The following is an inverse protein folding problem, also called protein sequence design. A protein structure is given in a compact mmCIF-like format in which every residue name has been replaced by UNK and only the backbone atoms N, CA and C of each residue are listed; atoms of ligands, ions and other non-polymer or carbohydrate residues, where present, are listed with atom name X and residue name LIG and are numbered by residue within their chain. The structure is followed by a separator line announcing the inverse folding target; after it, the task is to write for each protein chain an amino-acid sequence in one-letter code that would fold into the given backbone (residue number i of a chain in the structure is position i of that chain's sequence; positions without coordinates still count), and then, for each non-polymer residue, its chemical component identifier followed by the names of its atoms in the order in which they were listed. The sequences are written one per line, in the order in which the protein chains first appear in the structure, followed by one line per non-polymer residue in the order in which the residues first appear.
data_IF_093694352940
#
_entry.id   IF_093694352940
#
_cell.length_a   1.000
_cell.length_b   1.000
_cell.length_c   1.000
_cell.angle_alpha   90.00
_cell.angle_beta   90.00
_cell.angle_gamma   90.00
#
_symmetry.space_group_name_H-M   'P 1'
#
loop_
_entity.id
_entity.type
_entity.pdbx_description
1 polymer ?
#
# COMPACT_ATOMS: atom_id res chain seq x y z
N UNK A 1 -6.22 -11.33 7.66
CA UNK A 1 -5.93 -12.68 8.20
C UNK A 1 -4.42 -13.27 7.82
N UNK A 2 -3.84 -12.74 6.82
CA UNK A 2 -2.75 -13.83 7.22
C UNK A 2 -1.76 -12.99 7.71
N UNK A 3 -1.30 -11.83 8.40
CA UNK A 3 -0.30 -12.04 9.63
C UNK A 3 -0.84 -12.72 10.27
N UNK A 4 -2.30 -12.86 10.86
CA UNK A 4 -2.44 -13.72 12.37
C UNK A 4 -2.01 -15.00 11.85
N UNK A 5 -2.17 -15.26 10.43
CA UNK A 5 -1.78 -17.03 9.93
C UNK A 5 -0.20 -17.06 10.16
N UNK A 6 0.41 -16.15 9.31
CA UNK A 6 1.76 -15.88 9.21
C UNK A 6 2.46 -14.87 9.65
N UNK A 7 2.85 -14.79 10.68
CA UNK A 7 3.51 -13.34 11.34
C UNK A 7 4.90 -12.71 10.50
N UNK A 8 5.20 -13.16 9.43
CA UNK A 8 6.64 -13.02 8.28
C UNK A 8 5.98 -11.53 7.31
N UNK A 9 6.40 -10.89 7.78
CA UNK A 9 6.45 -9.83 6.73
C UNK A 9 7.75 -9.09 6.43
N UNK A 10 7.74 -8.77 5.08
CA UNK A 10 8.54 -7.49 4.51
C UNK A 10 7.74 -6.50 4.33
N UNK A 11 8.64 -5.14 4.59
CA UNK A 11 8.26 -3.82 3.93
C UNK A 11 9.12 -3.25 3.02
N UNK A 12 8.66 -2.70 1.61
CA UNK A 12 9.38 -1.80 1.43
C UNK A 12 9.44 -0.54 1.55
N UNK A 13 10.11 0.39 1.70
CA UNK A 13 9.93 1.82 1.48
C UNK A 13 10.45 2.43 0.61
N UNK A 14 9.61 3.10 0.03
CA UNK A 14 10.11 4.23 -1.58
C UNK A 14 10.13 5.60 -1.09
N UNK A 15 11.24 5.94 -1.05
CA UNK A 15 11.37 7.57 -1.45
C UNK A 15 11.35 8.30 -2.82
N UNK A 16 10.32 9.19 -3.25
CA UNK A 16 9.55 9.51 -4.01
C UNK A 16 11.49 10.04 -4.78
N UNK A 17 11.70 10.34 -6.02
CA UNK A 17 13.10 10.53 -6.88
C UNK A 17 14.06 10.02 -6.13
N UNK A 18 14.26 9.05 -5.08
CA UNK A 18 15.69 8.47 -5.27
C UNK A 18 15.64 6.89 -5.77
N UNK A 19 17.10 6.98 -6.17
CA UNK A 19 17.28 5.26 -7.26
C UNK A 19 17.02 4.43 -5.69
N UNK A 20 17.22 4.28 -4.49
CA UNK A 20 17.63 3.26 -3.49
C UNK A 20 16.17 3.18 -2.60
N UNK A 21 15.52 2.16 -2.20
CA UNK A 21 14.41 1.00 -1.24
C UNK A 21 15.14 0.89 -0.48
N UNK A 22 14.39 0.87 1.15
CA UNK A 22 14.96 0.55 2.06
C UNK A 22 13.86 -0.73 2.20
N UNK A 23 14.22 -1.86 2.73
CA UNK A 23 13.64 -2.72 3.06
C UNK A 23 14.04 -3.60 4.74
N UNK A 24 12.60 -3.43 5.24
CA UNK A 24 12.88 -4.53 6.28
C UNK A 24 12.23 -5.67 6.59
N UNK A 25 12.40 -6.75 7.22
CA UNK A 25 11.74 -8.28 7.53
C UNK A 25 11.16 -8.28 8.73
N UNK A 26 10.61 -8.63 9.16
CA UNK A 26 10.55 -9.14 10.71
C UNK A 26 9.15 -9.97 10.76
N UNK A 27 8.96 -9.94 11.92
CA UNK A 27 7.72 -10.71 12.66
C UNK A 27 6.49 -9.29 13.00
N UNK A 28 5.56 -9.41 12.77
CA UNK A 28 4.34 -9.04 12.68
C UNK A 28 3.22 -8.88 13.73
N UNK A 29 2.69 -7.70 14.85
CA UNK A 29 2.07 -8.56 15.37
C UNK A 29 0.83 -7.30 15.02
N UNK A 30 -0.41 -7.99 15.52
CA UNK A 30 -1.78 -6.84 15.33
C UNK A 30 -1.87 -5.62 16.64
N UNK A 31 -2.25 -4.50 16.92
CA UNK A 31 -2.21 -3.75 18.24
C UNK A 31 -3.86 -3.14 17.67
N UNK A 32 -4.47 -3.66 19.14
CA UNK A 32 -5.67 -2.44 18.99
C UNK A 32 -5.78 -1.14 19.81
N UNK A 33 -5.12 -1.22 20.80
CA UNK A 33 -4.82 -0.14 21.70
C UNK A 33 -3.38 -0.54 22.61
N UNK A 34 -3.15 1.40 21.97
CA UNK A 34 -1.59 1.32 23.06
C UNK A 34 -1.69 2.76 23.14
N UNK A 35 -0.61 2.61 24.16
CA UNK A 35 -0.42 4.49 24.31
C UNK A 35 -0.07 5.21 22.56
N UNK A 36 0.86 4.75 22.01
CA UNK A 36 1.73 5.28 20.78
C UNK A 36 0.32 5.86 19.68
N UNK A 37 -0.63 5.05 19.77
CA UNK A 37 -2.00 5.54 18.89
C UNK A 37 -2.12 6.74 19.00
N UNK A 38 -2.33 7.62 19.91
CA UNK A 38 -2.01 9.09 19.41
C UNK A 38 -1.13 9.75 19.30
N UNK A 39 -0.03 9.01 18.87
CA UNK A 39 1.36 9.56 18.15
C UNK A 39 0.91 9.73 16.51
N UNK A 40 -0.02 8.18 16.39
CA UNK A 40 -0.32 8.22 14.85
C UNK A 40 -1.76 8.83 14.31
N UNK A 41 -2.08 9.75 15.40
CA UNK A 41 -3.30 10.53 14.61
C UNK A 41 -3.23 10.92 13.52
N UNK A 42 -4.09 10.71 12.45
CA UNK A 42 -4.04 11.92 11.20
C UNK A 42 -4.74 12.46 11.37
N UNK A 43 -4.76 14.05 10.50
CA UNK A 43 -5.95 14.83 10.71
C UNK A 43 -7.50 14.21 11.23
N UNK A 44 -7.09 14.35 12.89
CA UNK A 44 -7.82 14.31 13.85
C UNK A 44 -8.59 12.74 14.09
N UNK A 45 -7.98 11.59 13.30
CA UNK A 45 -8.35 10.45 12.33
C UNK A 45 -7.28 9.40 13.55
N UNK A 46 -7.90 8.97 14.95
CA UNK A 46 -6.74 7.68 15.45
C UNK A 46 -6.69 6.48 14.96
N UNK A 47 -5.77 5.61 14.80
CA UNK A 47 -6.00 4.32 13.84
C UNK A 47 -6.98 4.11 14.99
N UNK A 48 -7.42 2.23 14.42
CA UNK A 48 -7.73 1.64 14.89
C UNK A 48 -7.45 0.33 15.89
N UNK A 49 -6.21 0.22 14.12
CA UNK A 49 -5.08 -1.06 14.43
C UNK A 49 -4.31 -0.30 13.97
N UNK A 50 -2.84 -0.82 14.54
CA UNK A 50 -1.56 -0.91 14.44
C UNK A 50 -1.06 -2.32 13.96
N UNK A 51 -0.13 -2.25 13.01
CA UNK A 51 1.13 -3.45 12.75
C UNK A 51 1.99 -2.88 13.23
N UNK A 52 3.34 -3.86 14.34
CA UNK A 52 3.96 -3.37 15.22
C UNK A 52 4.72 -4.40 14.91
N UNK A 53 6.14 -4.34 14.07
CA UNK A 53 6.70 -5.21 13.24
C UNK A 53 8.15 -5.34 13.98
N UNK A 54 8.52 -6.45 14.43
CA UNK A 54 9.53 -6.92 15.47
C UNK A 54 10.62 -7.19 14.50
N UNK A 55 11.80 -5.88 13.88
CA UNK A 55 12.73 -6.14 13.08
C UNK A 55 13.44 -7.18 12.83
N UNK A 56 13.93 -8.05 12.25
CA UNK A 56 14.60 -9.28 11.60
C UNK A 56 16.23 -8.86 11.13
N UNK A 57 15.91 -8.02 9.41
CA UNK A 57 16.60 -7.54 8.72
C UNK A 57 16.57 -6.24 8.44
N UNK A 58 17.33 -5.35 8.11
CA UNK A 58 17.30 -4.22 7.44
C UNK A 58 18.33 -3.98 6.59
N UNK A 59 17.83 -3.64 4.89
CA UNK A 59 18.86 -3.64 4.40
C UNK A 59 18.20 -3.03 3.06
N UNK A 60 19.34 -1.58 2.01
CA UNK A 60 18.89 -1.28 1.40
C UNK A 60 18.54 -2.15 -0.14
N UNK A 61 17.92 -2.02 -0.77
CA UNK A 61 17.55 -2.50 -2.13
C UNK A 61 17.75 -2.00 -3.45
N UNK A 62 19.17 -2.84 -4.42
CA UNK A 62 19.64 -2.17 -5.59
C UNK A 62 18.80 -0.97 -5.95
N UNK A 63 19.15 0.22 -6.34
CA UNK A 63 18.70 0.94 -7.24
C UNK A 63 18.43 0.45 -8.28
N UNK A 64 19.30 -0.10 -9.11
CA UNK A 64 19.46 -0.96 -10.53
C UNK A 64 17.94 -0.81 -11.45
N UNK A 65 16.97 -1.42 -10.45
CA UNK A 65 15.72 -2.14 -11.12
C UNK A 65 14.88 -0.09 -11.37
N UNK A 66 14.75 0.43 -9.96
CA UNK A 66 14.29 1.63 -10.54
C UNK A 66 14.95 2.69 -11.24
N UNK A 67 16.26 2.80 -11.47
CA UNK A 67 17.15 3.52 -12.30
C UNK A 67 16.35 2.89 -14.14
N UNK A 68 16.49 1.84 -13.85
CA UNK A 68 16.37 0.65 -14.97
C UNK A 68 15.07 1.07 -15.73
N UNK A 69 14.09 1.13 -15.02
CA UNK A 69 12.35 1.67 -15.07
C UNK A 69 12.18 2.85 -15.52
N UNK A 70 13.12 3.76 -15.05
CA UNK A 70 12.97 5.14 -14.74
C UNK A 70 11.41 5.49 -14.09
N UNK A 71 11.33 5.06 -12.98
CA UNK A 71 10.09 4.74 -12.15
C UNK A 71 9.72 6.18 -11.57
N UNK A 72 10.39 7.11 -11.25
CA UNK A 72 10.36 8.72 -11.08
C UNK A 72 9.83 9.68 -12.19
N UNK A 73 10.62 9.37 -13.38
CA UNK A 73 9.68 10.19 -14.61
C UNK A 73 8.71 10.02 -15.04
N UNK A 74 7.36 10.96 -14.90
CA UNK A 74 6.26 10.96 -15.13
C UNK A 74 5.98 10.19 -17.07
N UNK A 75 7.14 11.03 -17.78
CA UNK A 75 6.60 10.56 -19.25
C UNK A 75 6.90 9.02 -19.03
N UNK A 76 7.89 8.20 -18.72
CA UNK A 76 7.89 7.52 -18.80
C UNK A 76 6.57 5.80 -18.66
N UNK A 77 5.55 7.01 -17.80
CA UNK A 77 4.50 6.17 -17.13
C UNK A 77 3.23 5.82 -18.45
N UNK A 78 2.90 4.67 -18.07
CA UNK A 78 1.97 4.03 -19.07
C UNK A 78 0.39 3.76 -18.36
N UNK A 79 -0.33 4.57 -17.93
CA UNK A 79 -1.48 4.36 -16.63
C UNK A 79 -2.57 3.29 -17.57
N UNK A 80 -2.60 3.68 -18.85
CA UNK A 80 -3.38 2.78 -19.93
C UNK A 80 -2.90 1.25 -20.62
N UNK A 81 -1.55 1.01 -19.77
CA UNK A 81 -0.99 -0.54 -20.30
C UNK A 81 -2.19 -1.70 -19.13
N UNK A 82 -2.33 -0.65 -18.33
CA UNK A 82 -3.11 -2.27 -17.49
C UNK A 82 -4.56 -2.06 -17.00
N UNK A 83 -5.80 -2.89 -17.24
CA UNK A 83 -6.91 -2.40 -16.74
C UNK A 83 -6.80 -1.39 -15.69
N UNK A 84 -8.04 -0.98 -15.72
CA UNK A 84 -8.61 0.39 -14.67
C UNK A 84 -9.08 -0.26 -13.25
N UNK A 85 -8.91 -0.03 -12.01
CA UNK A 85 -9.13 -0.60 -10.62
C UNK A 85 -10.81 -1.21 -11.37
N UNK A 86 -11.41 -0.37 -11.52
CA UNK A 86 -12.77 -1.28 -11.81
C UNK A 86 -13.24 -2.25 -12.17
N UNK A 87 -12.21 -2.07 -13.18
CA UNK A 87 -12.12 -3.50 -14.29
C UNK A 87 -11.49 -4.71 -13.76
N UNK A 88 -10.25 -4.53 -12.43
CA UNK A 88 -9.66 -5.34 -12.37
C UNK A 88 -11.19 -5.93 -10.88
N UNK A 89 -11.50 -4.82 -10.09
CA UNK A 89 -12.48 -5.34 -8.91
C UNK A 89 -13.34 -6.46 -9.32
N UNK A 90 -14.18 -5.95 -10.68
CA UNK A 90 -15.03 -6.66 -11.32
C UNK A 90 -14.51 -8.13 -11.25
N UNK A 91 -13.75 -8.61 -11.92
CA UNK A 91 -13.39 -9.77 -12.41
C UNK A 91 -12.37 -10.46 -11.32
N UNK A 92 -11.89 -9.82 -10.04
CA UNK A 92 -11.52 -10.67 -8.92
C UNK A 92 -12.12 -10.30 -7.70
N UNK A 93 -12.42 -9.49 -8.00
CA UNK A 93 -13.32 -9.00 -5.96
C UNK A 93 -14.71 -9.07 -5.95
N UNK A 94 -15.42 -8.25 -6.80
CA UNK A 94 -17.01 -8.23 -7.00
C UNK A 94 -17.76 -8.05 -8.51
N UNK A 95 -17.76 -9.76 -8.75
CA UNK A 95 -18.22 -10.11 -9.84
C UNK A 95 -19.67 -9.60 -10.00
N UNK A 96 -20.49 -9.78 -9.18
CA UNK A 96 -22.03 -9.68 -8.98
C UNK A 96 -22.20 -7.91 -9.16
N UNK A 97 -21.19 -6.83 -9.08
CA UNK A 97 -21.72 -5.40 -9.61
C UNK A 97 -21.53 -5.13 -10.85
N UNK A 98 -22.03 -3.93 -11.23
CA UNK A 98 -21.95 -3.48 -12.55
C UNK A 98 -20.73 -2.70 -12.95
N UNK A 99 -20.25 -2.87 -13.85
CA UNK A 99 -18.83 -2.20 -14.00
C UNK A 99 -18.82 -0.60 -14.15
N UNK A 100 -20.32 -0.02 -14.17
CA UNK A 100 -20.23 1.20 -14.43
C UNK A 100 -20.69 1.53 -12.70
N UNK A 101 -21.15 0.77 -11.47
CA UNK A 101 -21.14 0.64 -10.76
C UNK A 101 -19.57 1.08 -9.73
N UNK A 102 -18.91 -0.02 -10.34
CA UNK A 102 -17.72 -0.09 -9.65
C UNK A 102 -16.75 1.06 -10.38
N UNK A 103 -17.14 1.82 -11.71
CA UNK A 103 -16.71 2.63 -11.98
C UNK A 103 -16.63 4.23 -10.85
N UNK A 104 -17.60 4.39 -10.96
CA UNK A 104 -18.47 5.66 -9.97
C UNK A 104 -17.48 5.21 -8.25
N UNK A 105 -17.60 4.14 -8.25
CA UNK A 105 -17.60 3.57 -6.79
C UNK A 105 -15.96 3.97 -7.09
N UNK A 106 -14.87 3.31 -7.70
CA UNK A 106 -13.53 3.91 -7.69
C UNK A 106 -13.24 5.27 -8.64
N UNK A 107 -14.19 6.07 -8.32
CA UNK A 107 -14.10 7.34 -9.54
C UNK A 107 -13.28 8.44 -8.25
N UNK A 108 -13.79 9.69 -8.43
CA UNK A 108 -13.75 10.71 -7.89
C UNK A 108 -13.93 10.89 -6.38
N UNK A 109 -15.52 10.55 -6.29
CA UNK A 109 -15.20 10.25 -4.70
C UNK A 109 -15.10 9.31 -3.78
N UNK A 110 -13.93 8.65 -4.74
CA UNK A 110 -13.31 7.55 -3.62
C UNK A 110 -11.73 8.15 -2.75
N UNK A 111 -11.60 9.33 -3.62
CA UNK A 111 -10.79 9.98 -2.72
C UNK A 111 -10.88 10.70 -1.83
N UNK A 112 -12.32 10.93 -1.42
CA UNK A 112 -12.80 11.66 -0.50
C UNK A 112 -13.07 10.95 0.68
N UNK A 113 -13.34 9.52 0.77
CA UNK A 113 -13.63 8.35 1.69
C UNK A 113 -12.42 8.01 2.10
N UNK A 114 -11.33 8.83 1.94
CA UNK A 114 -9.78 8.25 2.90
C UNK A 114 -10.11 8.53 4.08
N UNK A 115 -10.25 9.08 4.59
CA UNK A 115 -10.93 10.02 6.03
C UNK A 115 -12.02 10.24 6.65
#
# INVERSE_FOLDING_TARGET
FNILANPHLGALFLIPGRGDALRIDGRARIVREAAFFDQMTVRGHRPVLAIVIEIEHVFYHCSRALLRSSVWQEQSWAPGAVPGRAVIAKALERPGDSLAELQEYYGERYQHTLY
#
